data_IF_041502505744
#
_entry.id   IF_041502505744
#
_cell.length_a   1.000
_cell.length_b   1.000
_cell.length_c   1.000
_cell.angle_alpha   90.00
_cell.angle_beta   90.00
_cell.angle_gamma   90.00
#
_symmetry.space_group_name_H-M   'P 1'
#
loop_
_entity.id
_entity.type
_entity.pdbx_description
1 polymer ?
#
# COMPACT_ATOMS: atom_id res chain seq x y z
N UNK A 1 -17.44 -10.36 -11.09
CA UNK A 1 -16.41 -9.53 -12.18
C UNK A 1 -16.55 -8.26 -12.43
N UNK A 2 -18.00 -7.82 -12.26
CA UNK A 2 -18.22 -6.37 -13.01
C UNK A 2 -17.92 -5.67 -11.50
N UNK A 3 -17.83 -5.77 -10.49
CA UNK A 3 -16.87 -4.86 -9.01
C UNK A 3 -15.73 -4.66 -9.08
N UNK A 4 -14.85 -5.63 -9.65
CA UNK A 4 -13.19 -5.55 -9.73
C UNK A 4 -13.00 -4.78 -10.76
N UNK A 5 -13.50 -4.42 -12.11
CA UNK A 5 -13.13 -3.54 -13.01
C UNK A 5 -14.05 -2.03 -12.44
N UNK A 6 -14.55 -1.74 -11.64
CA UNK A 6 -15.06 -0.36 -11.03
C UNK A 6 -13.58 0.19 -10.25
N UNK A 7 -13.29 -0.91 -9.66
CA UNK A 7 -12.04 0.22 -8.40
C UNK A 7 -10.98 -0.06 -9.52
N UNK A 8 -10.34 -1.00 -10.45
CA UNK A 8 -8.98 -0.73 -11.00
C UNK A 8 -9.33 1.05 -11.56
N UNK A 9 -10.83 1.50 -12.42
CA UNK A 9 -10.64 2.31 -13.19
C UNK A 9 -10.64 3.33 -11.72
N UNK A 10 -10.83 3.02 -10.94
CA UNK A 10 -10.65 4.92 -10.29
C UNK A 10 -9.21 4.34 -9.45
N UNK A 11 -8.07 3.81 -9.49
CA UNK A 11 -7.08 4.06 -8.93
C UNK A 11 -6.72 4.27 -10.08
N UNK A 12 -6.53 4.52 -11.68
CA UNK A 12 -5.57 5.19 -12.94
C UNK A 12 -6.45 6.68 -12.75
N UNK A 13 -7.57 6.98 -12.20
CA UNK A 13 -8.34 8.30 -12.38
C UNK A 13 -6.93 9.57 -10.94
N UNK A 14 -6.81 8.77 -9.92
CA UNK A 14 -6.15 9.20 -9.09
C UNK A 14 -4.49 9.16 -8.87
N UNK A 15 -3.63 8.94 -10.27
CA UNK A 15 -2.59 8.52 -10.06
C UNK A 15 -2.27 9.71 -11.66
N UNK A 16 -3.77 10.40 -12.26
CA UNK A 16 -3.56 12.08 -13.02
C UNK A 16 -3.69 13.06 -12.35
N UNK A 17 -3.81 13.16 -10.90
CA UNK A 17 -4.63 14.27 -10.25
C UNK A 17 -2.96 14.89 -9.46
N UNK A 18 -1.80 13.94 -9.34
CA UNK A 18 -0.51 14.16 -9.12
C UNK A 18 0.49 14.79 -9.96
N UNK A 19 -0.32 15.00 -10.72
CA UNK A 19 0.76 16.09 -11.65
C UNK A 19 1.05 17.56 -12.19
N UNK A 20 -0.19 18.01 -11.86
CA UNK A 20 0.47 19.85 -11.20
C UNK A 20 0.38 20.33 -9.83
N UNK A 21 1.57 20.78 -9.64
CA UNK A 21 1.90 21.41 -9.03
C UNK A 21 1.23 23.50 -9.46
N UNK A 22 0.76 23.70 -8.52
CA UNK A 22 0.64 25.42 -8.80
C UNK A 22 -0.66 26.00 -7.71
N UNK A 23 -0.04 26.43 -6.53
CA UNK A 23 -0.55 27.64 -5.89
C UNK A 23 -2.19 27.59 -5.42
N UNK A 24 -2.30 28.26 -4.27
CA UNK A 24 -3.11 28.92 -3.41
C UNK A 24 -4.62 27.53 -2.23
N UNK A 25 -3.83 27.92 -1.34
CA UNK A 25 -4.66 27.67 -0.34
C UNK A 25 -6.83 27.58 -0.18
N UNK A 26 -7.00 28.58 -0.76
CA UNK A 26 -8.22 28.21 -1.08
C UNK A 26 -8.94 27.55 -2.06
N UNK A 27 -8.57 27.75 -3.45
CA UNK A 27 -8.80 26.58 -4.41
C UNK A 27 -8.47 25.50 -4.19
N UNK A 28 -7.22 24.93 -3.70
CA UNK A 28 -7.11 23.83 -2.50
C UNK A 28 -8.57 23.06 -1.79
N UNK A 29 -9.22 23.65 -0.98
CA UNK A 29 -10.29 23.00 -0.03
C UNK A 29 -11.17 23.43 -1.10
N UNK A 30 -11.61 23.73 -1.63
CA UNK A 30 -12.74 23.93 -2.83
C UNK A 30 -12.61 22.81 -3.82
N UNK A 31 -10.89 22.39 -4.17
CA UNK A 31 -11.03 21.11 -5.17
C UNK A 31 -10.91 19.75 -4.47
N UNK A 32 -10.30 19.87 -3.08
CA UNK A 32 -10.61 18.71 -2.19
C UNK A 32 -11.80 18.37 -1.97
N UNK A 33 -12.53 19.04 -0.96
CA UNK A 33 -14.60 18.64 -1.04
C UNK A 33 -15.00 18.44 -2.39
N UNK A 34 -14.57 19.28 -3.42
CA UNK A 34 -15.44 18.57 -4.88
C UNK A 34 -14.91 16.99 -5.21
N UNK A 35 -13.45 16.99 -5.25
CA UNK A 35 -12.67 15.39 -5.35
C UNK A 35 -13.45 14.57 -4.34
N UNK A 36 -13.52 14.32 -3.33
CA UNK A 36 -14.11 13.95 -2.08
C UNK A 36 -15.78 13.53 -2.82
N UNK A 37 -16.40 13.98 -2.77
CA UNK A 37 -18.16 13.99 -3.44
C UNK A 37 -18.29 13.63 -4.64
N UNK A 38 -17.23 14.01 -5.52
CA UNK A 38 -17.13 12.92 -6.60
C UNK A 38 -16.62 11.53 -6.54
N UNK A 39 -15.56 11.15 -6.16
CA UNK A 39 -15.24 9.76 -5.42
C UNK A 39 -16.21 9.56 -4.98
N UNK A 40 -16.80 9.90 -3.72
CA UNK A 40 -18.02 9.35 -3.04
C UNK A 40 -18.95 8.56 -3.61
N UNK A 41 -19.34 9.91 -4.69
CA UNK A 41 -20.46 10.12 -5.53
C UNK A 41 -20.44 8.16 -6.46
N UNK A 42 -19.37 8.05 -6.61
CA UNK A 42 -18.83 7.09 -8.16
C UNK A 42 -18.52 5.51 -7.10
N UNK A 43 -18.30 5.79 -6.34
CA UNK A 43 -17.48 4.31 -5.56
C UNK A 43 -18.07 3.86 -4.40
N UNK A 44 -18.97 4.75 -3.40
CA UNK A 44 -19.67 3.95 -1.79
C UNK A 44 -18.59 3.91 -0.84
N UNK A 45 -17.27 5.18 -0.91
CA UNK A 45 -16.46 4.87 0.30
C UNK A 45 -16.72 6.42 0.64
N UNK A 46 -16.02 6.60 1.99
CA UNK A 46 -15.23 8.15 2.44
C UNK A 46 -14.26 8.22 1.81
N UNK A 47 -14.25 9.31 2.01
CA UNK A 47 -12.73 9.78 1.29
C UNK A 47 -12.72 11.19 2.12
N UNK A 48 -11.34 11.31 2.50
CA UNK A 48 -10.86 12.43 3.27
C UNK A 48 -9.38 12.49 2.09
N UNK A 49 -9.56 14.32 2.53
CA UNK A 49 -7.86 14.72 1.83
C UNK A 49 -7.41 15.45 2.39
N UNK A 50 -6.60 15.47 3.20
CA UNK A 50 -5.35 16.18 4.40
C UNK A 50 -4.08 16.92 3.44
N UNK A 51 -3.83 17.79 2.54
CA UNK A 51 -2.70 17.88 1.68
C UNK A 51 -2.40 17.21 0.95
N UNK A 52 -1.46 16.56 0.91
CA UNK A 52 -0.96 15.56 -0.44
C UNK A 52 -1.52 14.03 0.01
N UNK A 53 -1.66 13.68 1.40
CA UNK A 53 -2.67 12.74 1.65
C UNK A 53 -4.12 12.45 1.58
N UNK A 54 -4.28 11.17 1.00
CA UNK A 54 -5.47 10.80 0.69
C UNK A 54 -6.42 9.61 1.23
N UNK A 55 -7.02 9.36 1.92
CA UNK A 55 -6.97 8.33 2.79
C UNK A 55 -9.20 8.12 2.32
N UNK A 56 -8.86 6.79 1.50
CA UNK A 56 -10.38 6.00 1.30
C UNK A 56 -11.04 5.30 2.14
N UNK A 57 -11.54 5.15 2.91
CA UNK A 57 -12.75 4.29 3.94
C UNK A 57 -13.71 3.79 3.00
N UNK A 58 -13.65 2.48 2.95
CA UNK A 58 -14.94 1.48 2.12
C UNK A 58 -15.00 0.14 3.33
N UNK A 59 -16.11 -0.63 2.67
CA UNK A 59 -16.41 -1.76 3.83
C UNK A 59 -15.28 -3.12 3.53
N UNK A 60 -14.61 -2.71 2.93
CA UNK A 60 -13.62 -3.64 2.07
C UNK A 60 -11.92 -3.27 3.15
N UNK A 61 -11.79 -1.94 3.51
CA UNK A 61 -10.91 -1.71 4.29
C UNK A 61 -10.43 0.04 3.73
N UNK A 62 -9.46 0.32 4.24
CA UNK A 62 -9.14 1.72 4.43
C UNK A 62 -7.87 1.99 3.34
N UNK A 63 -7.52 2.76 2.45
CA UNK A 63 -6.08 2.90 1.50
C UNK A 63 -6.08 4.39 1.90
N UNK A 64 -5.03 4.34 1.80
CA UNK A 64 -4.41 5.43 2.30
C UNK A 64 -3.08 6.09 1.22
N UNK A 65 -2.90 6.96 0.45
CA UNK A 65 -1.55 7.33 -0.76
C UNK A 65 -1.46 8.66 0.22
N UNK A 66 -0.04 8.78 0.12
CA UNK A 66 0.99 10.01 0.54
C UNK A 66 0.77 9.54 2.21
N UNK A 67 0.73 8.49 2.67
CA UNK A 67 0.58 8.44 4.32
C UNK A 67 1.75 7.85 4.13
N UNK A 68 2.69 8.47 5.60
CA UNK A 68 3.97 7.98 6.00
C UNK A 68 3.36 7.34 7.50
N UNK A 69 2.47 6.85 7.81
CA UNK A 69 2.43 5.89 8.99
C UNK A 69 2.65 4.44 8.61
N UNK A 70 3.28 3.56 9.56
CA UNK A 70 2.89 2.09 9.20
C UNK A 70 1.68 1.73 9.88
N UNK A 71 1.12 0.96 9.51
CA UNK A 71 -0.44 0.52 9.78
C UNK A 71 -0.26 -0.12 11.04
N UNK A 72 -1.28 -0.14 11.94
CA UNK A 72 -1.60 -0.92 12.77
C UNK A 72 -2.32 -1.76 13.17
N UNK A 73 -3.01 -2.54 11.98
CA UNK A 73 -3.72 -3.46 12.26
C UNK A 73 -2.98 -4.66 12.64
N UNK A 74 -4.20 -5.76 13.33
CA UNK A 74 -3.59 -6.95 14.29
C UNK A 74 -2.42 -8.37 12.58
N UNK A 75 -2.88 -7.73 11.57
CA UNK A 75 -2.30 -8.44 10.11
C UNK A 75 -0.93 -7.81 10.37
N UNK A 76 -1.18 -6.59 10.23
CA UNK A 76 -0.04 -5.70 9.80
C UNK A 76 1.27 -5.42 11.06
N UNK A 77 0.72 -5.98 12.45
CA UNK A 77 1.29 -6.26 13.53
C UNK A 77 2.13 -7.65 12.92
N UNK A 78 2.01 -8.64 12.59
CA UNK A 78 2.67 -9.72 11.94
C UNK A 78 3.97 -9.60 11.51
N UNK A 79 4.40 -8.29 10.54
CA UNK A 79 5.66 -8.01 10.41
C UNK A 79 6.82 -6.76 10.91
N UNK A 80 7.48 -7.33 11.33
CA UNK A 80 8.82 -6.10 11.42
C UNK A 80 8.34 -5.24 10.61
N UNK A 81 8.48 -3.67 11.21
CA UNK A 81 8.10 -2.47 10.53
C UNK A 81 10.04 -1.90 9.68
N UNK A 82 9.31 -1.28 8.71
CA UNK A 82 10.51 -1.30 7.60
C UNK A 82 10.48 0.07 8.11
N UNK A 83 11.50 1.03 7.87
CA UNK A 83 11.72 2.53 8.55
C UNK A 83 12.83 2.99 7.64
N UNK A 84 12.83 2.80 6.49
CA UNK A 84 14.20 2.37 5.05
C UNK A 84 12.81 3.56 4.47
N UNK A 85 13.68 4.49 3.48
CA UNK A 85 12.15 4.63 2.25
C UNK A 85 11.37 5.80 2.58
N UNK A 86 10.70 6.28 1.67
CA UNK A 86 9.63 7.39 1.91
C UNK A 86 8.26 6.46 1.78
N UNK A 87 6.99 5.95 2.83
CA UNK A 87 6.18 5.13 2.35
C UNK A 87 5.18 6.09 1.52
N UNK A 88 4.27 5.50 0.57
CA UNK A 88 3.70 6.27 -0.53
C UNK A 88 2.35 5.55 -0.38
N UNK A 89 1.81 4.51 0.05
CA UNK A 89 0.78 4.23 -0.06
C UNK A 89 0.76 2.95 1.01
N UNK A 90 -0.65 2.94 1.72
CA UNK A 90 -0.98 1.60 2.20
C UNK A 90 -2.29 1.72 2.20
N UNK A 91 -2.41 -0.07 2.21
CA UNK A 91 -4.27 -0.49 2.04
C UNK A 91 -4.13 -0.96 3.21
N UNK A 92 -4.53 -0.90 4.03
CA UNK A 92 -5.54 -2.03 5.57
C UNK A 92 -6.95 -2.71 5.36
N UNK A 93 -6.24 -3.64 5.64
CA UNK A 93 -7.83 -4.25 5.39
C UNK A 93 -7.78 -5.73 6.28
N UNK A 94 -9.11 -6.31 6.62
CA UNK A 94 -9.31 -7.61 7.83
C UNK A 94 -8.38 -8.78 7.36
N UNK A 95 -8.34 -8.70 5.99
CA UNK A 95 -7.67 -9.59 5.05
C UNK A 95 -6.45 -9.13 4.22
N UNK A 96 -5.90 -8.21 4.11
CA UNK A 96 -4.73 -8.32 3.39
C UNK A 96 -4.52 -6.53 4.04
N UNK A 97 -2.85 -6.48 3.56
CA UNK A 97 -2.15 -5.29 4.16
C UNK A 97 -1.14 -4.98 2.89
N UNK A 98 -1.13 -4.12 2.30
CA UNK A 98 -0.24 -3.72 1.05
C UNK A 98 0.51 -2.14 1.68
N UNK A 99 1.62 -2.17 1.71
CA UNK A 99 2.57 -1.04 1.40
C UNK A 99 3.57 -0.80 0.77
N UNK A 100 3.45 0.30 -0.06
CA UNK A 100 4.54 0.68 -0.95
C UNK A 100 5.15 2.10 -0.07
N UNK A 101 6.49 1.41 -0.30
CA UNK A 101 7.94 3.00 -0.44
C UNK A 101 8.79 2.48 -1.21
N UNK A 102 9.15 3.86 -1.43
CA UNK A 102 9.66 4.72 -2.47
C UNK A 102 11.05 5.22 -2.02
N UNK A 103 12.19 5.35 -3.20
CA UNK A 103 13.25 5.43 -2.28
C UNK A 103 14.02 4.58 -2.06
N UNK A 104 13.76 3.43 -1.21
CA UNK A 104 14.40 2.30 -0.71
C UNK A 104 15.54 1.72 -1.20
N UNK A 105 16.92 1.85 -0.50
CA UNK A 105 18.05 1.23 -0.92
C UNK A 105 17.77 -0.80 -1.18
N UNK A 106 18.74 -1.11 -2.26
CA UNK A 106 18.63 -2.63 -2.53
C UNK A 106 19.36 -2.97 -1.11
N UNK A 107 20.19 -2.19 -0.61
CA UNK A 107 20.61 -3.17 0.87
C UNK A 107 19.74 -3.37 1.63
N UNK A 108 18.97 -1.96 2.24
CA UNK A 108 18.01 -2.15 2.99
C UNK A 108 16.65 -3.38 2.79
N UNK A 109 16.53 -2.99 1.39
CA UNK A 109 15.57 -4.11 1.36
C UNK A 109 16.00 -5.84 1.31
N UNK A 110 17.23 -5.79 1.30
CA UNK A 110 17.84 -7.22 1.15
C UNK A 110 17.52 -7.52 2.75
N UNK A 111 18.50 -6.13 3.62
CA UNK A 111 17.94 -6.62 4.94
C UNK A 111 17.42 -7.26 5.43
N UNK A 112 16.08 -6.43 5.00
CA UNK A 112 14.62 -6.79 5.75
C UNK A 112 14.13 -7.78 4.92
N UNK A 113 14.50 -8.13 3.78
CA UNK A 113 13.99 -9.81 3.06
C UNK A 113 14.89 -11.07 3.97
N UNK A 114 15.67 -10.67 4.77
CA UNK A 114 16.39 -11.63 5.29
C UNK A 114 16.07 -11.88 7.01
N UNK A 115 15.02 -10.40 7.44
CA UNK A 115 14.21 -10.59 8.36
C UNK A 115 12.91 -11.23 8.40
N UNK A 116 12.56 -10.57 6.99
CA UNK A 116 11.33 -11.55 7.02
C UNK A 116 10.71 -13.02 6.81
N UNK A 117 12.40 -13.27 6.16
CA UNK A 117 12.63 -15.28 5.76
C UNK A 117 13.29 -15.59 6.78
N UNK A 118 13.13 -15.15 8.32
CA UNK A 118 13.42 -15.96 9.50
C UNK A 118 11.69 -16.30 10.44
N UNK A 119 10.94 -14.90 9.97
CA UNK A 119 9.43 -15.06 10.69
C UNK A 119 8.42 -15.76 9.36
N UNK A 120 8.63 -15.49 8.33
CA UNK A 120 8.13 -16.24 7.05
C UNK A 120 9.25 -17.53 6.34
N UNK A 121 9.15 -18.54 6.82
CA UNK A 121 9.82 -19.37 6.30
C UNK A 121 9.15 -20.79 5.44
N UNK A 122 7.72 -21.32 5.22
CA UNK A 122 6.65 -21.98 4.90
C UNK A 122 6.85 -21.79 3.59
N UNK A 123 6.41 -22.54 2.62
CA UNK A 123 6.37 -22.77 1.55
C UNK A 123 7.37 -21.84 0.51
N UNK A 124 8.15 -21.14 0.62
CA UNK A 124 9.24 -20.25 0.43
C UNK A 124 8.83 -20.12 -1.52
N UNK A 125 9.02 -18.58 -1.98
CA UNK A 125 8.73 -18.57 -3.33
C UNK A 125 9.66 -17.94 -3.30
N UNK A 126 10.95 -18.07 -4.67
CA UNK A 126 11.74 -16.73 -4.29
C UNK A 126 12.07 -16.74 -6.37
N UNK A 127 12.17 -15.33 -6.57
CA UNK A 127 12.72 -14.82 -7.69
C UNK A 127 13.81 -13.75 -7.21
N UNK A 128 14.95 -14.55 -7.89
CA UNK A 128 16.25 -12.51 -7.84
C UNK A 128 16.18 -12.65 -9.23
N UNK A 129 16.64 -10.91 -10.04
CA UNK A 129 17.41 -10.44 -11.03
C UNK A 129 18.10 -9.80 -10.34
N UNK A 130 18.92 -8.58 -11.28
CA UNK A 130 20.23 -8.22 -11.12
C UNK A 130 19.69 -6.58 -10.04
N UNK A 131 18.87 -6.07 -9.84
CA UNK A 131 18.13 -4.84 -9.18
C UNK A 131 16.81 -5.64 -8.64
N UNK A 132 16.60 -6.25 -8.70
CA UNK A 132 14.97 -7.05 -7.66
C UNK A 132 14.63 -7.92 -7.39
N UNK A 133 14.01 -8.17 -6.94
CA UNK A 133 13.60 -9.45 -6.36
C UNK A 133 12.40 -9.48 -5.77
N UNK A 134 11.45 -10.99 -5.99
CA UNK A 134 10.68 -10.77 -5.29
C UNK A 134 10.50 -12.29 -4.43
N UNK A 135 9.76 -11.91 -3.26
CA UNK A 135 9.80 -13.09 -2.20
C UNK A 135 8.34 -13.41 -2.11
N UNK A 136 7.86 -14.75 -1.73
CA UNK A 136 6.58 -15.14 -1.15
C UNK A 136 6.86 -16.02 0.01
N UNK A 137 6.08 -16.37 0.81
CA UNK A 137 6.24 -17.31 1.77
C UNK A 137 4.89 -17.08 2.94
N UNK A 138 4.97 -18.08 4.07
CA UNK A 138 3.75 -17.90 4.91
C UNK A 138 4.38 -18.01 6.54
N UNK A 139 4.52 -17.58 7.49
CA UNK A 139 4.49 -17.93 8.56
C UNK A 139 3.65 -19.20 9.67
N UNK A 140 4.46 -19.45 10.78
CA UNK A 140 3.35 -20.87 11.48
C UNK A 140 1.63 -20.54 11.56
N UNK A 141 1.29 -19.52 11.55
CA UNK A 141 0.01 -19.44 11.57
C UNK A 141 -0.49 -19.72 10.34
N UNK A 142 -0.16 -19.74 8.85
CA UNK A 142 -0.63 -19.79 7.58
C UNK A 142 -0.44 -18.76 6.95
N UNK A 143 -0.31 -16.82 7.71
CA UNK A 143 -0.45 -15.28 7.54
C UNK A 143 0.77 -15.71 5.79
N UNK A 144 0.55 -15.17 4.77
CA UNK A 144 1.09 -15.30 3.99
C UNK A 144 1.72 -13.66 3.84
N UNK A 145 3.04 -13.49 3.68
CA UNK A 145 3.79 -12.87 3.00
C UNK A 145 3.88 -12.14 1.54
N UNK A 146 4.47 -11.63 0.83
CA UNK A 146 5.12 -11.43 -0.55
C UNK A 146 5.93 -10.03 -0.55
N UNK A 147 7.13 -9.88 -1.19
CA UNK A 147 7.71 -8.82 -0.87
C UNK A 147 8.05 -8.51 -2.62
N UNK A 148 7.92 -7.63 -3.17
CA UNK A 148 8.33 -7.05 -4.23
C UNK A 148 9.23 -5.85 -4.54
N UNK A 149 10.80 -6.14 -4.62
CA UNK A 149 11.49 -4.80 -4.74
C UNK A 149 12.04 -4.33 -6.20
N UNK A 150 11.81 -3.56 -6.98
CA UNK A 150 12.60 -2.97 -7.68
C UNK A 150 12.80 -1.56 -8.06
N UNK A 151 13.31 -0.94 -8.74
CA UNK A 151 13.94 0.48 -8.71
C UNK A 151 13.71 1.41 -7.97
N UNK A 152 14.12 0.88 -6.68
CA UNK A 152 14.23 1.35 -5.08
C UNK A 152 12.91 1.84 -4.89
N UNK A 153 11.95 0.93 -5.16
CA UNK A 153 10.43 0.77 -4.36
C UNK A 153 10.37 -0.69 -4.03
N UNK A 154 9.65 -0.48 -2.76
CA UNK A 154 9.91 -1.69 -1.88
C UNK A 154 8.12 -2.38 -1.84
N UNK A 155 7.59 -2.92 -2.22
CA UNK A 155 5.93 -3.64 -1.99
C UNK A 155 5.80 -4.65 -0.98
N UNK A 156 5.03 -4.44 0.12
CA UNK A 156 4.84 -5.41 0.89
C UNK A 156 3.92 -5.91 1.40
N UNK A 157 3.00 -7.15 0.96
CA UNK A 157 1.83 -7.33 0.99
C UNK A 157 1.71 -8.37 2.19
N UNK A 158 0.84 -8.68 2.91
CA UNK A 158 0.52 -9.72 4.24
C UNK A 158 -1.11 -10.06 3.97
N UNK A 159 -1.17 -11.44 3.61
CA UNK A 159 -2.86 -11.94 3.74
C UNK A 159 -3.47 -12.76 4.95
N UNK A 160 -4.32 -12.43 4.95
CA UNK A 160 -4.54 -13.54 6.17
C UNK A 160 -4.45 -15.26 5.58
N UNK A 161 -4.23 -16.06 6.82
CA UNK A 161 -4.40 -17.59 6.37
C UNK A 161 -5.74 -17.38 5.71
N UNK A 162 -5.35 -18.17 4.85
CA UNK A 162 -6.89 -19.52 4.44
C UNK A 162 -7.61 -20.25 5.33
N UNK A 163 -8.80 -19.64 5.00
CA UNK A 163 -9.79 -20.86 6.27
C UNK A 163 -9.73 -22.41 5.48
#
# INVERSE_FOLDING_TARGET
MKKFIAGALIFILILSLAGCGAKENLEKKVGETLAEKTIEGAGGGNVDIDGDKVTIKSESGELTVGGTEWPKSELAKSLPEFKEGKMTGVFDSTDSVMITLESVKEADAVTYLETIKKAFAQEPIEATAEDSFNYGAKNANGIGVTLQYSNETLTITVTKAEA
#
